data_IF_169273265623
#
_entry.id   IF_169273265623
#
_cell.length_a   1.000
_cell.length_b   1.000
_cell.length_c   1.000
_cell.angle_alpha   90.00
_cell.angle_beta   90.00
_cell.angle_gamma   90.00
#
_symmetry.space_group_name_H-M   'P 1'
#
loop_
_entity.id
_entity.type
_entity.pdbx_description
1 polymer ?
#
# COMPACT_ATOMS: atom_id res chain seq x y z
N UNK A 1 -8.91 -5.99 -24.73
CA UNK A 1 -9.55 -6.67 -23.61
C UNK A 1 -8.52 -7.40 -23.12
N UNK A 2 -8.12 -6.92 -22.01
CA UNK A 2 -7.01 -7.28 -20.62
C UNK A 2 -7.55 -6.28 -19.61
N UNK A 3 -8.37 -6.87 -18.79
CA UNK A 3 -8.79 -6.30 -17.64
C UNK A 3 -8.55 -6.76 -16.06
N UNK A 4 -7.05 -6.32 -16.30
CA UNK A 4 -6.33 -6.93 -14.85
C UNK A 4 -7.07 -6.35 -13.52
N UNK A 5 -7.99 -6.89 -13.25
CA UNK A 5 -8.51 -7.42 -11.97
C UNK A 5 -8.06 -8.11 -11.41
N UNK A 6 -6.70 -8.24 -10.66
CA UNK A 6 -6.27 -9.43 -9.95
C UNK A 6 -6.85 -9.73 -8.47
N UNK A 7 -8.17 -10.47 -8.68
CA UNK A 7 -8.56 -11.65 -7.64
C UNK A 7 -7.31 -12.54 -7.34
N UNK A 8 -6.30 -12.59 -6.69
CA UNK A 8 -4.91 -12.93 -6.23
C UNK A 8 -5.16 -14.57 -6.29
N UNK A 9 -4.39 -14.94 -7.24
CA UNK A 9 -4.68 -16.25 -7.25
C UNK A 9 -4.24 -17.07 -6.11
N UNK A 10 -5.19 -18.17 -6.26
CA UNK A 10 -4.95 -19.33 -4.50
C UNK A 10 -3.46 -19.74 -4.56
N UNK A 11 -2.57 -19.88 -5.95
CA UNK A 11 -1.27 -19.97 -5.46
C UNK A 11 -0.47 -19.18 -5.08
N UNK A 12 -0.59 -17.75 -5.73
CA UNK A 12 -0.23 -16.69 -5.08
C UNK A 12 0.35 -16.37 -3.33
N UNK A 13 -1.54 -16.65 -3.11
CA UNK A 13 -1.47 -16.86 -1.74
C UNK A 13 -0.18 -17.90 -1.14
N UNK A 14 -0.57 -19.03 -1.49
CA UNK A 14 0.00 -20.58 -1.18
C UNK A 14 1.39 -19.77 -1.35
N UNK A 15 2.15 -19.46 -2.44
CA UNK A 15 3.63 -19.18 -2.56
C UNK A 15 4.20 -18.28 -1.39
N UNK A 16 3.31 -17.05 -1.00
CA UNK A 16 3.55 -15.86 -0.35
C UNK A 16 3.72 -16.28 1.49
N UNK A 17 2.70 -16.86 1.73
CA UNK A 17 2.77 -17.32 2.70
C UNK A 17 4.24 -18.70 3.02
N UNK A 18 4.16 -19.73 2.08
CA UNK A 18 5.64 -20.28 1.86
C UNK A 18 7.15 -19.55 2.43
N UNK A 19 6.77 -18.18 1.50
CA UNK A 19 7.94 -17.55 1.81
C UNK A 19 7.93 -16.90 3.21
N UNK A 20 7.06 -16.34 3.69
CA UNK A 20 6.71 -15.83 4.73
C UNK A 20 7.15 -16.51 6.25
N UNK A 21 6.67 -18.11 5.91
CA UNK A 21 6.98 -19.21 6.65
C UNK A 21 7.94 -19.37 6.73
N UNK A 22 8.88 -19.02 6.12
CA UNK A 22 10.71 -19.64 5.78
C UNK A 22 11.34 -18.23 5.85
N UNK A 23 11.03 -17.20 5.86
CA UNK A 23 11.60 -15.75 6.12
C UNK A 23 11.54 -15.88 8.27
N UNK A 24 10.51 -16.07 8.33
CA UNK A 24 9.98 -16.39 10.08
C UNK A 24 11.24 -17.41 10.45
N UNK A 25 11.52 -18.31 9.76
CA UNK A 25 11.92 -19.32 10.35
C UNK A 25 13.67 -18.99 10.69
N UNK A 26 14.16 -18.42 9.86
CA UNK A 26 15.14 -17.38 10.00
C UNK A 26 15.52 -16.37 10.38
N UNK A 27 14.53 -15.82 11.15
CA UNK A 27 14.37 -14.27 12.26
C UNK A 27 14.20 -13.62 11.49
N UNK A 28 13.54 -13.01 10.05
CA UNK A 28 13.62 -12.30 9.11
C UNK A 28 12.05 -12.02 9.20
N UNK A 29 11.03 -11.16 8.51
CA UNK A 29 10.36 -10.46 8.24
C UNK A 29 9.94 -10.18 6.72
N UNK A 30 9.24 -10.07 6.28
CA UNK A 30 8.52 -9.50 5.16
C UNK A 30 7.39 -8.70 5.13
N UNK A 31 7.66 -7.15 5.22
CA UNK A 31 6.52 -5.97 4.77
C UNK A 31 6.74 -5.60 3.88
N UNK A 32 5.10 -5.90 3.52
CA UNK A 32 4.36 -5.55 2.09
C UNK A 32 4.53 -4.52 1.46
N UNK A 33 4.90 -4.43 0.47
CA UNK A 33 5.10 -2.99 -0.42
C UNK A 33 3.64 -2.71 -1.37
N UNK A 34 3.39 -1.62 -1.75
CA UNK A 34 2.62 -1.44 -3.06
C UNK A 34 2.69 -2.17 -4.05
N UNK A 35 1.62 -3.20 -4.82
CA UNK A 35 1.51 -3.69 -5.61
C UNK A 35 1.96 -3.64 -6.99
N UNK A 36 2.19 -2.50 -7.60
CA UNK A 36 2.35 -1.38 -8.62
C UNK A 36 3.93 -1.05 -9.37
N UNK A 37 3.96 -0.22 -10.28
CA UNK A 37 4.80 -0.45 -11.21
C UNK A 37 6.30 -0.08 -10.54
N UNK A 38 5.89 0.77 -9.53
CA UNK A 38 7.27 1.13 -8.73
C UNK A 38 7.71 0.45 -7.27
N UNK A 39 7.04 -0.81 -7.05
CA UNK A 39 7.08 -1.49 -6.42
C UNK A 39 8.54 -1.60 -6.06
N UNK A 40 10.00 -1.86 -6.88
CA UNK A 40 11.39 -1.76 -6.40
C UNK A 40 11.76 -0.58 -5.93
N UNK A 41 10.99 0.40 -6.01
CA UNK A 41 11.92 2.16 -5.95
C UNK A 41 10.61 2.34 -4.67
N UNK A 42 9.90 1.47 -4.22
CA UNK A 42 9.28 1.50 -3.14
C UNK A 42 9.55 1.12 -1.75
N UNK A 43 9.97 0.26 -2.52
CA UNK A 43 11.46 -1.30 -1.44
C UNK A 43 12.59 -0.77 -0.98
N UNK A 44 13.04 -0.46 -1.84
CA UNK A 44 14.43 0.71 -1.72
C UNK A 44 14.28 1.92 -0.95
N UNK A 45 12.84 2.76 -1.16
CA UNK A 45 12.82 3.86 -0.68
C UNK A 45 12.39 3.49 1.08
N UNK A 46 12.07 1.92 1.10
CA UNK A 46 11.63 2.10 2.38
C UNK A 46 12.74 0.98 3.30
N UNK A 47 14.19 0.43 2.42
CA UNK A 47 14.98 0.19 3.28
C UNK A 47 16.18 1.01 3.42
N UNK A 48 15.85 2.40 2.82
CA UNK A 48 16.88 3.56 2.43
C UNK A 48 16.66 4.61 3.06
N UNK A 49 15.29 5.08 3.21
CA UNK A 49 14.55 6.40 4.14
C UNK A 49 13.10 5.79 4.90
N UNK A 50 13.07 4.76 4.73
CA UNK A 50 12.21 4.27 6.24
C UNK A 50 10.71 4.66 6.10
N UNK A 51 10.09 4.78 4.54
CA UNK A 51 9.10 5.46 4.31
C UNK A 51 9.06 4.89 2.42
N UNK A 52 7.88 4.33 2.43
CA UNK A 52 7.44 4.06 0.83
C UNK A 52 7.25 5.23 -0.35
N UNK A 53 6.34 6.00 0.52
CA UNK A 53 6.09 7.18 -0.08
C UNK A 53 6.87 8.00 -1.05
N UNK A 54 8.26 8.01 -0.55
CA UNK A 54 9.87 8.65 -1.22
C UNK A 54 9.71 7.84 -2.89
N UNK A 55 9.30 7.02 -3.30
CA UNK A 55 9.71 6.06 -4.28
C UNK A 55 10.02 6.76 -5.61
N UNK A 56 9.05 7.98 -5.70
CA UNK A 56 9.34 8.96 -6.93
C UNK A 56 10.78 9.49 -6.77
N UNK A 57 10.78 10.20 -5.65
CA UNK A 57 12.19 10.79 -5.54
C UNK A 57 13.44 9.49 -5.51
N UNK A 58 13.06 8.50 -4.99
CA UNK A 58 14.53 7.70 -5.03
C UNK A 58 14.47 7.10 -7.18
N UNK A 59 13.03 7.11 -7.58
CA UNK A 59 13.02 7.09 -8.89
C UNK A 59 13.91 8.20 -9.93
N UNK A 60 13.62 9.69 -9.30
CA UNK A 60 14.32 10.86 -10.13
C UNK A 60 15.83 10.40 -9.89
N UNK A 61 16.02 10.43 -8.40
CA UNK A 61 17.59 10.18 -8.08
C UNK A 61 18.08 9.17 -9.06
N UNK A 62 17.16 8.49 -8.78
CA UNK A 62 18.11 6.84 -9.86
C UNK A 62 18.63 7.16 -11.32
N UNK A 63 17.33 7.98 -12.12
CA UNK A 63 17.01 8.71 -14.00
C UNK A 63 18.09 9.42 -13.76
N UNK A 64 18.74 10.52 -12.34
CA UNK A 64 19.56 11.41 -12.46
C UNK A 64 20.61 11.11 -12.65
N UNK A 65 21.33 9.47 -11.92
CA UNK A 65 22.44 8.94 -11.41
C UNK A 65 22.96 8.52 -12.40
N UNK A 66 21.54 7.92 -13.46
CA UNK A 66 22.17 7.24 -14.45
C UNK A 66 22.19 8.38 -15.63
N UNK A 67 21.90 9.12 -16.13
CA UNK A 67 22.28 9.90 -16.69
C UNK A 67 23.55 10.25 -16.88
N UNK A 68 24.28 10.78 -15.19
CA UNK A 68 25.16 11.41 -15.07
C UNK A 68 26.29 9.98 -15.08
N UNK A 69 26.07 9.36 -14.76
CA UNK A 69 27.37 8.11 -15.42
C UNK A 69 27.04 7.49 -16.96
N UNK A 70 26.32 8.18 -17.37
CA UNK A 70 26.40 7.13 -18.74
C UNK A 70 27.41 6.31 -19.16
N UNK A 71 28.69 6.54 -19.13
CA UNK A 71 29.37 5.64 -20.16
C UNK A 71 29.66 4.43 -18.76
N UNK A 72 28.80 4.11 -17.93
CA UNK A 72 29.22 3.34 -17.13
C UNK A 72 28.19 2.21 -17.17
N UNK A 73 26.97 2.83 -17.63
CA UNK A 73 25.78 2.43 -17.94
C UNK A 73 25.05 1.31 -19.59
N UNK A 74 25.33 3.05 -20.32
CA UNK A 74 25.11 2.64 -22.02
C UNK A 74 25.14 1.25 -22.19
N UNK A 75 26.70 0.79 -22.07
CA UNK A 75 26.29 -0.66 -22.38
C UNK A 75 25.32 -1.60 -22.10
N UNK A 76 24.75 -1.14 -21.05
CA UNK A 76 23.68 -2.57 -20.59
C UNK A 76 22.27 -2.14 -20.20
N UNK A 77 21.74 -0.74 -21.38
CA UNK A 77 20.87 -0.97 -21.63
C UNK A 77 20.40 -0.92 -23.23
N UNK A 78 19.49 -1.70 -23.91
CA UNK A 78 18.89 -2.20 -24.55
C UNK A 78 18.11 -1.04 -25.36
N UNK A 79 18.69 -0.54 -26.45
CA UNK A 79 18.10 0.37 -27.54
C UNK A 79 19.17 1.70 -27.02
N UNK A 80 17.93 2.76 -27.08
CA UNK A 80 19.02 4.26 -26.84
C UNK A 80 18.62 4.99 -25.29
N UNK A 81 19.60 5.38 -25.40
CA UNK A 81 19.86 5.56 -23.82
C UNK A 81 18.73 6.11 -23.49
N UNK A 82 18.98 7.76 -24.06
CA UNK A 82 17.33 8.36 -23.85
C UNK A 82 16.23 8.25 -23.52
N UNK A 83 15.55 7.40 -24.90
CA UNK A 83 14.74 7.03 -25.09
C UNK A 83 13.94 6.10 -23.50
N UNK A 84 15.62 5.26 -23.13
CA UNK A 84 15.68 4.68 -21.57
C UNK A 84 15.49 5.38 -20.68
N UNK A 85 16.07 5.96 -20.58
CA UNK A 85 16.11 7.03 -19.25
C UNK A 85 14.23 8.23 -19.08
N UNK A 86 13.72 8.14 -20.60
CA UNK A 86 12.37 8.93 -20.41
C UNK A 86 11.35 7.84 -20.14
N UNK A 87 11.49 6.63 -21.03
CA UNK A 87 10.61 5.35 -19.83
C UNK A 87 11.26 5.21 -18.56
N UNK A 88 12.07 5.64 -18.06
CA UNK A 88 12.54 4.61 -16.67
C UNK A 88 11.27 5.85 -15.58
N UNK A 89 11.29 6.90 -16.18
CA UNK A 89 10.28 8.05 -15.56
C UNK A 89 9.47 7.64 -15.28
N UNK A 90 8.35 6.99 -15.89
CA UNK A 90 7.25 6.39 -15.78
C UNK A 90 6.77 5.76 -14.51
N UNK A 91 6.44 5.90 -14.08
CA UNK A 91 6.22 5.01 -12.54
C UNK A 91 5.34 3.96 -12.81
N UNK A 92 4.90 3.52 -14.07
CA UNK A 92 4.28 2.22 -14.42
C UNK A 92 5.72 1.74 -15.52
N UNK A 93 6.81 2.15 -15.56
CA UNK A 93 7.58 1.28 -16.54
C UNK A 93 8.49 0.09 -15.48
N UNK A 94 8.43 -1.02 -16.13
CA UNK A 94 9.52 -1.90 -14.97
C UNK A 94 10.98 -2.11 -14.94
N UNK A 95 11.30 -2.31 -14.51
CA UNK A 95 12.85 -1.91 -14.12
C UNK A 95 13.83 -3.37 -13.25
N UNK A 96 14.74 -3.38 -13.40
CA UNK A 96 15.65 -4.19 -13.53
C UNK A 96 16.98 -4.16 -13.03
N UNK A 97 17.65 -4.97 -13.52
CA UNK A 97 19.43 -5.17 -13.28
C UNK A 97 20.39 -3.99 -12.71
N UNK A 98 19.87 -2.99 -14.25
CA UNK A 98 20.27 -1.65 -14.12
C UNK A 98 20.03 -0.68 -13.19
N UNK A 99 18.81 -0.49 -12.75
CA UNK A 99 18.17 -0.15 -11.44
C UNK A 99 18.79 -0.52 -10.02
N UNK A 100 18.66 -1.74 -9.94
CA UNK A 100 19.62 -2.15 -8.99
C UNK A 100 20.70 -1.56 -8.99
N UNK A 101 21.84 -2.02 -9.91
CA UNK A 101 23.47 -1.41 -9.42
C UNK A 101 22.92 0.05 -9.06
N UNK A 102 22.57 0.63 -10.19
CA UNK A 102 22.88 2.45 -9.73
C UNK A 102 22.52 2.70 -8.16
N UNK A 103 21.27 1.69 -7.83
CA UNK A 103 20.42 2.11 -6.80
C UNK A 103 21.50 1.57 -5.17
N UNK A 104 22.53 0.83 -5.85
CA UNK A 104 23.17 -0.07 -4.81
C UNK A 104 24.23 1.20 -4.69
N UNK A 105 25.09 1.44 -5.61
CA UNK A 105 26.48 2.71 -5.94
C UNK A 105 25.53 3.91 -5.29
N UNK A 106 24.56 4.22 -5.45
CA UNK A 106 23.94 5.75 -5.51
C UNK A 106 23.80 5.32 -3.29
N UNK A 107 23.23 4.76 -2.94
CA UNK A 107 22.72 4.50 -1.36
C UNK A 107 23.96 3.73 -0.66
N UNK A 108 24.95 3.27 -1.54
CA UNK A 108 26.20 2.86 -1.09
C UNK A 108 25.38 1.25 0.10
N UNK A 109 24.75 0.62 -1.02
CA UNK A 109 24.12 -0.33 -0.02
C UNK A 109 24.07 -1.61 -0.92
N UNK A 110 24.31 -3.20 -0.52
CA UNK A 110 24.40 -4.41 -1.75
C UNK A 110 23.34 -4.54 -1.24
N UNK A 111 22.73 -4.98 -2.67
CA UNK A 111 20.95 -5.74 -2.59
C UNK A 111 21.49 -7.37 -2.40
N UNK A 112 20.58 -7.65 -1.52
CA UNK A 112 20.26 -9.30 -0.70
C UNK A 112 18.71 -9.19 -1.29
N UNK A 113 18.68 -10.58 -2.60
CA UNK A 113 17.17 -10.45 -2.43
C UNK A 113 16.56 -12.15 -2.27
N UNK A 114 15.65 -12.55 -1.42
CA UNK A 114 15.12 -13.78 -1.43
C UNK A 114 13.84 -14.25 -2.28
N UNK A 115 14.20 -15.29 -3.66
CA UNK A 115 13.71 -15.18 -4.45
C UNK A 115 12.45 -16.89 -4.18
N UNK A 116 13.13 -17.44 -3.46
CA UNK A 116 12.39 -18.98 -3.25
C UNK A 116 12.46 -19.41 -1.57
N UNK A 117 11.71 -20.00 -0.76
CA UNK A 117 12.05 -20.51 0.19
C UNK A 117 12.48 -21.81 0.53
N UNK A 118 13.35 -21.19 1.68
CA UNK A 118 14.73 -22.47 1.85
C UNK A 118 15.70 -22.25 1.05
N UNK A 119 15.93 -21.39 0.49
CA UNK A 119 16.90 -20.91 -0.29
C UNK A 119 17.81 -19.85 0.58
N UNK A 120 18.82 -19.70 0.22
CA UNK A 120 19.75 -18.60 0.76
C UNK A 120 19.29 -17.30 0.01
N UNK A 121 19.68 -16.00 -0.01
CA UNK A 121 19.35 -14.91 -0.62
C UNK A 121 20.20 -14.96 -1.41
N UNK A 122 19.91 -14.37 -2.82
CA UNK A 122 20.80 -14.20 -3.77
C UNK A 122 21.50 -12.83 -3.58
N UNK A 123 22.90 -12.46 -3.70
CA UNK A 123 24.05 -11.18 -3.42
C UNK A 123 23.64 -10.62 -5.42
N UNK A 124 22.88 -9.88 -5.65
CA UNK A 124 22.60 -8.90 -6.83
C UNK A 124 23.49 -8.06 -7.17
N UNK A 125 23.96 -7.79 -5.67
CA UNK A 125 25.38 -6.57 -6.09
C UNK A 125 26.28 -6.89 -5.23
N UNK A 126 27.76 -7.29 -5.16
CA UNK A 126 28.88 -7.38 -3.85
C UNK A 126 29.95 -6.19 -4.23
N UNK A 127 29.56 -5.06 -3.78
CA UNK A 127 30.01 -3.64 -4.06
C UNK A 127 31.28 -3.55 -2.60
N UNK A 128 31.50 -4.62 -2.29
CA UNK A 128 31.69 -5.05 -0.58
C UNK A 128 31.03 -3.47 0.32
N UNK A 129 30.22 -3.35 0.14
CA UNK A 129 29.50 -2.15 0.61
C UNK A 129 28.62 -3.00 2.45
N UNK A 130 29.36 -2.11 3.13
CA UNK A 130 28.79 -2.11 5.03
C UNK A 130 27.20 -2.73 4.94
N UNK A 131 26.40 -1.81 4.62
CA UNK A 131 25.29 -2.02 4.60
C UNK A 131 24.68 -2.47 3.37
N UNK A 132 23.08 -3.02 3.41
CA UNK A 132 22.59 -3.56 2.60
C UNK A 132 21.20 -3.93 2.73
N UNK A 133 19.95 -3.24 1.32
CA UNK A 133 19.06 -3.60 0.92
C UNK A 133 18.75 -4.91 1.16
N UNK A 134 17.47 -5.23 1.57
CA UNK A 134 17.14 -6.98 1.87
C UNK A 134 15.61 -6.68 0.79
N UNK A 135 15.36 -7.18 -0.29
CA UNK A 135 14.35 -7.70 -0.67
C UNK A 135 13.92 -8.77 -0.55
N UNK A 136 12.40 -9.36 -1.39
CA UNK A 136 11.86 -10.13 -0.74
C UNK A 136 11.56 -10.26 -2.81
N UNK A 137 11.57 -11.23 -3.74
CA UNK A 137 11.21 -11.12 -4.81
C UNK A 137 9.42 -12.37 -5.44
N UNK A 138 8.44 -12.06 -5.35
CA UNK A 138 7.59 -12.93 -5.93
C UNK A 138 7.08 -12.90 -6.86
N UNK A 139 6.30 -13.84 -7.38
CA UNK A 139 5.22 -13.93 -8.68
C UNK A 139 5.86 -13.41 -9.74
N UNK A 140 7.11 -13.35 -9.63
CA UNK A 140 7.66 -13.25 -10.78
C UNK A 140 7.82 -11.61 -11.17
N UNK A 141 7.01 -10.78 -10.58
CA UNK A 141 6.86 -9.51 -10.36
C UNK A 141 6.82 -8.21 -9.30
N UNK A 142 6.80 -8.91 -8.45
CA UNK A 142 6.87 -7.91 -7.23
C UNK A 142 7.89 -8.11 -6.14
N UNK A 143 8.50 -6.93 -5.52
CA UNK A 143 9.44 -6.84 -4.66
C UNK A 143 9.39 -5.99 -3.24
N UNK A 144 8.94 -7.06 -2.31
CA UNK A 144 8.85 -6.76 -1.11
C UNK A 144 9.74 -6.11 -0.21
N UNK A 145 10.02 -5.74 0.87
CA UNK A 145 10.92 -5.00 1.87
C UNK A 145 11.11 -6.07 3.15
N UNK A 146 12.53 -6.85 3.18
CA UNK A 146 12.62 -8.02 4.23
C UNK A 146 13.25 -6.91 5.23
N UNK A 147 12.86 -7.62 6.59
CA UNK A 147 13.58 -6.80 7.88
C UNK A 147 13.57 -7.94 8.88
N UNK A 148 14.86 -7.74 9.81
CA UNK A 148 14.67 -8.73 10.93
C UNK A 148 13.59 -8.50 12.01
N UNK A 149 13.15 -9.56 12.44
CA UNK A 149 12.02 -9.62 13.35
C UNK A 149 11.84 -8.56 14.34
N UNK A 150 13.35 -8.41 15.18
CA UNK A 150 13.80 -7.01 16.11
C UNK A 150 13.40 -5.75 15.78
N UNK A 151 13.96 -5.85 14.85
CA UNK A 151 13.20 -4.49 14.10
C UNK A 151 11.55 -4.12 13.87
N UNK A 152 10.43 -5.31 13.33
CA UNK A 152 9.33 -5.18 13.70
C UNK A 152 8.97 -5.00 14.80
N UNK A 153 9.70 -5.53 15.67
CA UNK A 153 8.94 -5.83 17.37
C UNK A 153 9.45 -4.52 18.01
N UNK A 154 10.65 -3.63 17.72
CA UNK A 154 10.53 -2.17 18.15
C UNK A 154 9.88 -1.27 17.07
N UNK A 155 9.47 -1.67 15.64
CA UNK A 155 8.32 -0.66 14.96
C UNK A 155 6.65 -0.92 15.85
N UNK A 156 6.83 -2.10 16.06
CA UNK A 156 5.42 -2.17 17.08
C UNK A 156 4.90 -1.32 18.21
N UNK A 157 6.30 -1.46 19.37
CA UNK A 157 6.10 -0.79 20.40
C UNK A 157 6.20 0.73 19.81
N UNK A 158 6.89 1.35 19.08
CA UNK A 158 6.84 2.87 18.68
C UNK A 158 5.80 3.20 17.73
N UNK A 159 4.71 2.36 17.14
CA UNK A 159 3.61 2.51 16.75
C UNK A 159 2.63 2.70 17.66
N UNK A 160 2.63 1.73 19.13
CA UNK A 160 1.30 1.68 19.48
C UNK A 160 1.58 2.68 20.66
N UNK A 161 3.05 3.42 21.06
CA UNK A 161 3.45 4.91 21.69
C UNK A 161 2.92 5.79 20.86
N UNK A 162 2.89 5.50 19.84
CA UNK A 162 2.43 6.85 18.84
C UNK A 162 0.74 6.92 18.97
N UNK A 163 0.43 5.74 18.53
CA UNK A 163 -1.45 6.12 18.62
C UNK A 163 -1.92 6.23 19.94
N UNK A 164 -1.38 5.63 21.10
CA UNK A 164 -1.11 6.42 22.57
C UNK A 164 -1.71 8.57 22.36
N UNK A 165 -0.39 8.27 22.04
CA UNK A 165 -0.09 9.58 22.14
C UNK A 165 -1.32 10.56 21.05
N UNK A 166 -1.62 9.71 19.63
CA UNK A 166 -2.43 10.55 19.06
C UNK A 166 -3.79 11.10 19.82
N UNK A 167 -4.31 9.49 19.93
CA UNK A 167 -5.50 9.16 20.26
C UNK A 167 -5.61 10.26 21.80
N UNK A 168 -5.22 10.12 23.15
CA UNK A 168 -4.97 10.95 24.42
C UNK A 168 -4.91 12.41 23.72
N UNK A 169 -3.85 12.73 23.52
CA UNK A 169 -3.16 14.15 23.35
C UNK A 169 -4.08 14.62 22.09
N UNK A 170 -4.74 14.11 20.94
CA UNK A 170 -4.86 15.04 19.57
C UNK A 170 -6.52 14.62 20.06
N UNK A 171 -7.26 13.25 19.92
CA UNK A 171 -8.53 13.11 19.95
C UNK A 171 -8.71 12.90 21.31
N UNK A 172 -8.57 13.51 22.37
CA UNK A 172 -8.96 13.56 23.78
C UNK A 172 -9.59 12.37 24.44
N UNK A 173 -9.07 11.12 23.96
CA UNK A 173 -10.14 9.86 24.01
C UNK A 173 -9.42 9.61 25.77
N UNK A 174 -9.87 9.41 26.24
CA UNK A 174 -9.56 8.76 28.23
C UNK A 174 -8.95 7.78 28.36
N UNK A 175 -7.94 7.75 28.88
CA UNK A 175 -6.75 6.59 29.10
C UNK A 175 -7.22 5.89 29.22
N UNK A 176 -8.14 5.29 29.95
CA UNK A 176 -8.68 4.48 30.69
C UNK A 176 -9.45 3.22 29.59
N UNK A 177 -9.63 4.19 28.49
CA UNK A 177 -10.15 3.35 27.66
C UNK A 177 -9.13 2.77 26.54
N UNK A 178 -8.25 3.28 26.82
CA UNK A 178 -7.02 2.67 25.71
C UNK A 178 -6.16 1.92 26.84
N UNK A 179 -6.04 2.00 28.01
CA UNK A 179 -5.39 0.70 28.91
C UNK A 179 -5.64 -0.64 28.58
N UNK A 180 -7.31 -0.80 28.28
CA UNK A 180 -7.79 -1.87 28.11
C UNK A 180 -7.44 -2.98 26.97
N UNK A 181 -6.85 -2.08 25.88
CA UNK A 181 -6.37 -2.68 24.74
C UNK A 181 -4.63 -2.85 24.65
N UNK A 182 -4.35 -2.52 25.72
CA UNK A 182 -2.73 -2.57 25.89
C UNK A 182 -2.99 -3.71 26.83
N UNK A 183 -3.67 -4.56 27.40
CA UNK A 183 -3.65 -5.41 28.16
C UNK A 183 -3.38 -6.80 28.25
N UNK A 184 -3.47 -7.24 26.40
CA UNK A 184 -3.81 -8.55 26.45
C UNK A 184 -2.25 -9.05 25.74
N UNK A 185 -1.44 -9.88 26.44
CA UNK A 185 -0.22 -10.24 26.37
C UNK A 185 -0.46 -11.60 27.20
N UNK A 186 -1.24 -12.91 26.47
CA UNK A 186 -1.09 -13.99 26.74
C UNK A 186 -1.44 -14.69 25.01
N UNK A 187 0.41 -14.54 24.76
CA UNK A 187 0.73 -15.80 23.71
C UNK A 187 1.93 -15.16 22.84
N UNK A 188 3.16 -15.74 22.95
CA UNK A 188 3.95 -15.42 21.96
C UNK A 188 3.82 -15.60 20.30
N UNK A 189 3.84 -14.76 19.60
CA UNK A 189 3.75 -15.05 18.16
C UNK A 189 2.35 -13.80 17.93
N UNK A 190 2.42 -12.77 17.82
CA UNK A 190 2.04 -12.32 16.13
C UNK A 190 2.55 -11.01 15.78
N UNK A 191 3.58 -11.43 14.39
CA UNK A 191 4.24 -10.59 14.22
C UNK A 191 3.95 -10.01 12.72
N UNK A 192 2.64 -10.05 12.30
CA UNK A 192 2.39 -9.17 11.48
C UNK A 192 0.39 -9.42 11.07
N UNK A 193 -0.19 -8.16 11.06
CA UNK A 193 -1.56 -7.47 10.73
C UNK A 193 -1.93 -9.31 9.44
N UNK A 194 -1.05 -9.03 8.60
CA UNK A 194 -1.16 -9.75 7.24
C UNK A 194 -2.03 -11.22 7.27
N UNK A 195 -1.84 -12.09 8.81
CA UNK A 195 -1.91 -13.24 8.66
C UNK A 195 -3.63 -13.34 8.93
N UNK A 196 -4.58 -12.18 9.93
CA UNK A 196 -5.67 -11.48 9.74
C UNK A 196 -6.45 -11.30 9.28
N UNK A 197 -7.73 -12.13 8.78
CA UNK A 197 -8.81 -11.71 8.10
C UNK A 197 -8.76 -9.93 7.84
N UNK A 198 -8.94 -9.62 6.83
CA UNK A 198 -8.95 -8.24 6.73
C UNK A 198 -10.58 -7.66 7.10
N UNK A 199 -10.09 -6.91 7.75
CA UNK A 199 -11.22 -5.82 8.93
C UNK A 199 -12.65 -5.80 8.04
N UNK A 200 -13.37 -6.61 7.74
CA UNK A 200 -14.33 -6.11 7.05
C UNK A 200 -14.78 -4.62 7.96
N UNK A 201 -15.05 -3.16 7.34
CA UNK A 201 -14.99 -2.15 7.62
C UNK A 201 -16.31 -2.03 7.85
N UNK A 202 -17.07 -2.24 8.69
CA UNK A 202 -18.10 -1.19 9.39
C UNK A 202 -18.24 0.28 9.63
N UNK A 203 -17.80 0.40 8.52
CA UNK A 203 -18.19 2.13 7.71
C UNK A 203 -20.03 2.13 8.06
N UNK A 204 -20.67 1.02 8.19
CA UNK A 204 -21.66 1.60 8.54
C UNK A 204 -22.26 1.14 9.89
N UNK A 205 -21.68 2.02 10.93
CA UNK A 205 -22.41 1.98 12.45
C UNK A 205 -22.25 3.95 12.95
N UNK A 206 -23.08 4.37 11.92
CA UNK A 206 -23.77 5.50 11.97
C UNK A 206 -24.95 4.97 13.05
N UNK A 207 -25.16 4.19 13.93
CA UNK A 207 -26.19 3.98 15.18
C UNK A 207 -26.19 4.37 16.26
N UNK A 208 -27.06 5.36 16.23
CA UNK A 208 -27.27 5.69 17.96
C UNK A 208 -27.17 4.61 19.14
N UNK A 209 -26.08 4.78 19.72
CA UNK A 209 -26.34 4.27 21.10
C UNK A 209 -25.05 2.87 21.42
N UNK A 210 -24.84 3.09 21.55
CA UNK A 210 -23.71 1.78 22.63
C UNK A 210 -21.89 1.68 22.72
N UNK A 211 -21.53 2.69 23.57
CA UNK A 211 -20.31 2.53 23.93
C UNK A 211 -19.05 3.06 22.61
N UNK A 212 -18.24 4.23 24.31
CA UNK A 212 -17.46 4.81 23.20
C UNK A 212 -15.99 3.32 22.71
N UNK A 213 -16.70 2.17 21.94
CA UNK A 213 -15.45 1.47 21.59
C UNK A 213 -14.61 2.17 20.31
N UNK A 214 -13.31 1.62 20.38
CA UNK A 214 -12.44 1.99 19.22
C UNK A 214 -12.70 1.35 18.44
N UNK A 215 -12.35 1.61 16.90
CA UNK A 215 -12.35 0.58 15.51
C UNK A 215 -11.33 -0.25 15.96
N UNK A 216 -11.43 -1.39 15.41
CA UNK A 216 -10.44 -2.85 15.48
C UNK A 216 -8.74 -2.41 15.00
N UNK A 217 -9.03 -1.06 13.82
CA UNK A 217 -7.64 -0.67 13.32
C UNK A 217 -6.78 0.08 14.37
N UNK A 218 -7.74 0.53 14.73
CA UNK A 218 -6.91 1.59 16.62
C UNK A 218 -6.36 0.91 17.27
N UNK A 219 -7.18 -0.23 17.75
CA UNK A 219 -7.11 -1.02 18.68
C UNK A 219 -5.88 -2.29 18.36
N UNK A 220 -5.52 -2.37 17.10
CA UNK A 220 -4.78 -3.07 16.80
C UNK A 220 -3.09 -2.57 16.74
N UNK A 221 -3.51 -1.20 16.02
CA UNK A 221 -2.23 -0.50 16.59
C UNK A 221 -1.99 -0.20 17.73
N UNK A 222 -2.60 0.12 18.54
CA UNK A 222 -2.15 0.47 20.38
C UNK A 222 -1.53 -1.28 20.77
N UNK A 223 -1.58 -2.09 20.18
CA UNK A 223 -0.73 -3.14 20.56
C UNK A 223 0.72 -3.09 20.30
N UNK A 224 1.46 -3.31 21.52
CA UNK A 224 2.74 -3.00 21.20
C UNK A 224 3.45 -4.31 20.48
N UNK A 225 3.28 -5.51 20.74
CA UNK A 225 3.98 -6.77 20.09
C UNK A 225 3.04 -7.06 18.32
N UNK A 226 2.31 -5.94 17.56
CA UNK A 226 1.77 -6.15 16.33
C UNK A 226 1.65 -4.95 15.53
N UNK A 227 2.45 -5.14 14.47
CA UNK A 227 3.41 -4.09 13.84
C UNK A 227 1.98 -3.66 13.00
N UNK A 228 0.77 -2.94 12.24
CA UNK A 228 0.32 -2.76 11.00
C UNK A 228 0.95 -1.76 9.97
N UNK A 229 1.27 -2.27 9.04
CA UNK A 229 1.57 -1.90 7.71
C UNK A 229 0.86 -0.70 7.34
N UNK A 230 0.86 0.49 8.21
CA UNK A 230 -0.63 1.40 7.22
C UNK A 230 -0.43 1.89 6.12
N UNK A 231 0.49 2.19 5.85
CA UNK A 231 1.08 2.64 4.24
C UNK A 231 0.79 1.05 3.01
N UNK A 232 0.61 0.19 3.08
CA UNK A 232 0.00 -0.93 2.68
C UNK A 232 -1.50 -1.20 2.68
N UNK A 233 -1.93 -1.09 3.81
CA UNK A 233 -3.30 -0.87 3.67
C UNK A 233 -4.28 0.38 3.46
N UNK A 234 -3.70 1.52 3.31
CA UNK A 234 -3.97 2.72 2.71
C UNK A 234 -4.24 2.23 0.86
N UNK A 235 -2.89 2.07 0.58
CA UNK A 235 -2.79 1.72 -1.20
C UNK A 235 -3.82 0.65 -1.35
N UNK A 236 -4.09 -0.81 0.06
CA UNK A 236 -5.31 -1.18 -0.82
C UNK A 236 -6.46 -0.89 -0.57
N UNK A 237 -7.20 -0.15 0.48
CA UNK A 237 -8.26 0.45 0.12
C UNK A 237 -8.22 1.30 -1.16
N UNK A 238 -7.52 2.13 -1.05
CA UNK A 238 -7.29 3.08 -2.31
C UNK A 238 -7.53 1.85 -3.63
N UNK A 239 -6.80 0.54 -3.92
CA UNK A 239 -7.08 -0.02 -4.83
C UNK A 239 -8.24 -0.60 -5.32
N UNK A 240 -9.02 -0.96 -4.11
CA UNK A 240 -10.05 -1.52 -3.81
C UNK A 240 -11.64 -0.29 -4.02
N UNK A 241 -11.74 0.88 -4.06
CA UNK A 241 -12.15 1.79 -4.39
C UNK A 241 -12.40 2.34 -5.49
N UNK A 242 -11.01 2.24 -6.22
CA UNK A 242 -10.67 2.57 -7.19
C UNK A 242 -11.37 1.12 -8.50
N UNK A 243 -11.18 0.10 -8.12
CA UNK A 243 -11.75 -1.11 -8.79
C UNK A 243 -13.44 -1.27 -8.58
N UNK A 244 -13.73 -0.38 -7.66
CA UNK A 244 -15.39 0.04 -7.27
C UNK A 244 -15.82 1.04 -8.45
N UNK A 245 -15.11 1.79 -8.28
CA UNK A 245 -15.50 2.75 -9.03
C UNK A 245 -15.09 1.75 -10.71
N UNK A 246 -14.17 1.66 -11.06
CA UNK A 246 -13.74 1.06 -12.62
C UNK A 246 -14.95 -0.30 -12.82
N UNK A 247 -15.83 -0.81 -12.01
CA UNK A 247 -16.83 -1.58 -12.33
C UNK A 247 -17.92 -1.08 -12.42
N UNK A 248 -18.34 0.02 -11.71
CA UNK A 248 -19.41 0.80 -12.03
C UNK A 248 -19.12 1.52 -13.53
N UNK A 249 -18.06 2.39 -13.76
CA UNK A 249 -18.12 2.75 -15.32
C UNK A 249 -18.29 1.98 -16.01
N UNK A 250 -17.68 0.79 -15.93
CA UNK A 250 -17.65 -0.56 -16.33
C UNK A 250 -19.12 -0.95 -17.15
N UNK A 251 -19.86 -1.01 -16.18
CA UNK A 251 -21.48 -1.26 -15.88
C UNK A 251 -22.25 -0.43 -16.43
N UNK A 252 -21.88 0.81 -16.93
CA UNK A 252 -22.49 1.55 -16.83
C UNK A 252 -23.39 2.60 -16.05
N UNK A 253 -22.90 2.24 -14.71
CA UNK A 253 -23.11 3.09 -13.51
C UNK A 253 -22.39 3.99 -13.22
N UNK A 254 -22.87 5.10 -14.41
CA UNK A 254 -22.19 6.81 -14.18
C UNK A 254 -22.83 7.00 -12.38
N UNK A 255 -23.51 6.90 -11.96
CA UNK A 255 -23.79 7.46 -10.57
C UNK A 255 -23.76 6.76 -9.79
N UNK A 256 -24.25 6.96 -8.78
CA UNK A 256 -24.54 6.43 -7.11
C UNK A 256 -25.64 6.97 -6.57
N UNK A 257 -26.95 6.24 -5.92
CA UNK A 257 -27.41 7.09 -4.82
C UNK A 257 -27.07 7.35 -3.88
N UNK A 258 -27.28 8.97 -3.39
CA UNK A 258 -26.36 9.47 -2.52
C UNK A 258 -25.76 10.68 -3.33
N UNK A 259 -25.12 10.53 -3.98
CA UNK A 259 -24.00 11.44 -4.50
C UNK A 259 -24.70 12.49 -4.87
N UNK A 260 -23.64 13.48 -4.52
CA UNK A 260 -23.94 14.89 -4.65
C UNK A 260 -23.68 15.44 -6.53
N UNK A 261 -24.77 16.06 -7.01
CA UNK A 261 -24.72 16.34 -8.52
C UNK A 261 -25.23 17.86 -8.28
N UNK A 262 -25.12 18.43 -9.62
CA UNK A 262 -25.68 19.67 -10.23
C UNK A 262 -26.50 19.71 -11.47
N UNK A 263 -27.55 19.90 -11.14
CA UNK A 263 -28.66 19.33 -12.48
C UNK A 263 -28.65 21.38 -13.01
N UNK A 264 -29.15 21.70 -14.10
CA UNK A 264 -29.55 22.45 -14.41
C UNK A 264 -31.17 22.23 -15.09
N UNK A 265 -31.95 23.59 -14.30
CA UNK A 265 -33.11 22.93 -15.15
C UNK A 265 -33.61 25.47 -15.00
N UNK A 266 -33.99 25.19 -16.38
CA UNK A 266 -34.62 26.46 -16.86
C UNK A 266 -33.22 27.80 -17.08
N UNK A 267 -32.12 27.30 -17.28
CA UNK A 267 -30.85 27.44 -17.03
C UNK A 267 -30.46 28.00 -15.78
N UNK A 268 -30.68 27.79 -14.90
CA UNK A 268 -30.37 28.13 -13.22
C UNK A 268 -29.59 26.71 -12.92
N UNK A 269 -28.50 26.54 -12.19
CA UNK A 269 -28.02 25.82 -11.96
C UNK A 269 -28.62 25.21 -10.16
N UNK A 270 -29.00 23.72 -9.67
CA UNK A 270 -28.92 23.62 -8.07
C UNK A 270 -28.42 22.41 -7.79
N UNK A 271 -27.77 22.47 -6.87
CA UNK A 271 -27.49 21.51 -6.15
C UNK A 271 -28.59 20.58 -5.68
N UNK A 272 -28.07 19.00 -6.15
CA UNK A 272 -28.94 18.08 -5.89
C UNK A 272 -28.24 16.74 -5.46
N UNK A 273 -29.33 15.53 -5.51
CA UNK A 273 -28.58 14.31 -4.67
C UNK A 273 -29.43 13.31 -5.23
N UNK A 274 -28.41 12.65 -5.97
CA UNK A 274 -29.55 11.17 -6.58
C UNK A 274 -30.23 10.49 -5.88
N UNK A 275 -30.76 10.17 -5.93
CA UNK A 275 -32.40 9.23 -5.56
C UNK A 275 -32.42 7.92 -6.00
N UNK A 276 -32.23 7.72 -7.17
CA UNK A 276 -32.50 6.66 -8.01
C UNK A 276 -31.62 6.21 -9.23
N UNK A 277 -30.81 5.46 -8.71
CA UNK A 277 -30.41 5.43 -10.62
C UNK A 277 -30.91 3.93 -11.27
N UNK A 278 -31.18 3.95 -12.48
CA UNK A 278 -32.13 2.72 -13.30
C UNK A 278 -30.77 1.60 -13.68
N UNK A 279 -30.79 0.30 -13.93
CA UNK A 279 -30.21 -0.65 -14.28
C UNK A 279 -29.85 -0.32 -15.72
N UNK A 280 -30.99 0.38 -16.79
CA UNK A 280 -30.68 0.46 -18.19
C UNK A 280 -30.55 1.99 -18.36
N UNK A 281 -29.83 2.32 -17.54
CA UNK A 281 -28.51 4.15 -17.84
C UNK A 281 -29.80 4.68 -18.74
N UNK A 282 -31.04 4.52 -18.06
CA UNK A 282 -31.91 5.47 -18.07
C UNK A 282 -32.33 6.83 -17.18
N UNK A 283 -32.96 8.12 -16.99
CA UNK A 283 -32.88 8.65 -16.47
C UNK A 283 -33.05 8.61 -14.84
N UNK A 284 -31.82 9.70 -14.74
CA UNK A 284 -31.66 9.27 -13.40
C UNK A 284 -32.43 10.52 -12.38
N UNK A 285 -33.12 9.83 -11.16
CA UNK A 285 -34.07 10.65 -10.14
C UNK A 285 -32.92 10.92 -9.65
N UNK A 286 -33.11 12.85 -9.52
CA UNK A 286 -32.17 13.38 -8.39
C UNK A 286 -33.56 14.25 -7.37
N UNK A 287 -32.78 14.56 -6.14
CA UNK A 287 -33.76 15.30 -4.59
C UNK A 287 -32.66 16.77 -5.27
N UNK A 288 -33.42 17.46 -5.45
CA UNK A 288 -33.06 19.03 -5.51
C UNK A 288 -33.26 19.91 -4.29
N UNK A 289 -32.00 20.22 -3.60
CA UNK A 289 -32.28 20.90 -1.96
C UNK A 289 -32.97 22.13 -1.84
N UNK A 290 -32.62 22.83 -3.22
CA UNK A 290 -33.01 24.28 -2.69
C UNK A 290 -34.59 24.24 -3.33
N UNK A 291 -35.09 23.26 -4.07
CA UNK A 291 -37.25 23.31 -4.56
C UNK A 291 -37.83 22.17 -3.45
N UNK A 292 -36.86 21.31 -3.05
CA UNK A 292 -37.64 20.56 -2.12
C UNK A 292 -38.14 19.58 -2.63
N UNK A 293 -37.80 18.78 -4.06
CA UNK A 293 -38.63 18.16 -4.63
C UNK A 293 -37.61 16.72 -5.47
N UNK A 294 -38.19 16.04 -6.06
CA UNK A 294 -37.69 14.99 -6.82
C UNK A 294 -37.82 15.68 -8.47
N UNK A 295 -36.77 15.08 -9.09
CA UNK A 295 -36.76 15.77 -10.79
C UNK A 295 -35.99 14.46 -10.88
N UNK A 296 -36.88 14.05 -12.36
CA UNK A 296 -35.86 12.64 -13.23
C UNK A 296 -35.44 13.12 -14.42
#
# INVERSE_FOLDING_TARGET
>A
MDGGGSMRSNEERVAEKQMDDYLKTIGLHRKKIAKDGSCLFRAVAEQVLYCQSYHTEVRAQCVEFLKKNRDSYEAFIEGDFEDYLCKLQDPQQWVGEVEINALAVMYKRDFLIYQEPNKPAVHITDNNFKDKVRLCFLNGNHYDSVYPISHMKGAAVCQSILYELLYTNVFKVDRSVLAGYQRTGRHFEVLSDDSMAACISSDESDGRGRGRHLSDRVRRSLNPTLFRNIEFDVWQRSKKAQQKLDFCIAAGMQYAVGDRCQVRLEGRTYNATIKEVPPNNSAVTVYVEELGRRWV
#
